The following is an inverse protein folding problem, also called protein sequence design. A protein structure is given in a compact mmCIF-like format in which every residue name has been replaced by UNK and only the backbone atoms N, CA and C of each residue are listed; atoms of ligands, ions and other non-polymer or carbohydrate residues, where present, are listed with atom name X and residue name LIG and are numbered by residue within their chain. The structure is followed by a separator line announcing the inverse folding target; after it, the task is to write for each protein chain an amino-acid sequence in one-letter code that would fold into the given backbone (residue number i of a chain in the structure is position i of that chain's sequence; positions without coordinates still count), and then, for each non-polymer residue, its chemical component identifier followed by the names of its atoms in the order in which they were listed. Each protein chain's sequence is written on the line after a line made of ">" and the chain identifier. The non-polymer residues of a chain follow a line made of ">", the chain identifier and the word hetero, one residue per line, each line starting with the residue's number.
data_IF_011985773151
#
_entry.id   IF_011985773151
#
_cell.length_a   1.000
_cell.length_b   1.000
_cell.length_c   1.000
_cell.angle_alpha   90.00
_cell.angle_beta   90.00
_cell.angle_gamma   90.00
#
_symmetry.space_group_name_H-M   'P 1'
#
loop_
_entity.id
_entity.type
_entity.pdbx_description
1 polymer ?
#
# COMPACT_ATOMS: atom_id res chain seq x y z
N UNK A 1 -9.89 -28.33 45.62
CA UNK A 1 -9.93 -27.94 44.56
C UNK A 1 -8.50 -26.78 44.17
N UNK A 2 -7.75 -26.77 43.79
CA UNK A 2 -6.40 -26.09 44.10
C UNK A 2 -6.76 -24.93 43.09
N UNK A 3 -5.85 -23.93 43.42
CA UNK A 3 -5.28 -22.68 43.07
C UNK A 3 -4.78 -22.30 42.14
N UNK A 4 -4.72 -20.72 41.63
CA UNK A 4 -3.95 -19.80 41.39
C UNK A 4 -4.23 -18.16 40.72
N UNK A 5 -4.81 -17.59 41.32
CA UNK A 5 -3.45 -16.42 41.82
C UNK A 5 -2.91 -15.34 40.94
N UNK A 6 -3.79 -14.08 40.16
CA UNK A 6 -3.37 -13.23 39.17
C UNK A 6 -1.89 -12.46 40.14
N UNK A 7 -0.97 -12.60 40.00
CA UNK A 7 -0.21 -11.66 40.78
C UNK A 7 -0.13 -10.46 40.43
N UNK A 8 -0.46 -9.16 40.87
CA UNK A 8 -0.15 -7.84 41.05
C UNK A 8 1.30 -7.41 41.26
N UNK A 9 1.92 -6.77 40.14
CA UNK A 9 2.69 -5.84 40.23
C UNK A 9 2.91 -4.82 40.20
N UNK A 10 3.03 -3.72 41.43
CA UNK A 10 2.87 -2.68 40.78
C UNK A 10 4.06 -2.20 41.80
N UNK A 11 4.80 -1.68 41.03
CA UNK A 11 6.08 -0.82 41.32
C UNK A 11 6.05 0.59 40.78
N UNK A 12 6.00 1.00 41.92
CA UNK A 12 5.91 2.70 41.91
C UNK A 12 8.02 3.53 42.41
N UNK A 13 8.25 3.77 42.01
CA UNK A 13 8.95 5.32 42.03
C UNK A 13 9.35 6.36 41.20
N UNK A 14 8.87 7.41 41.66
CA UNK A 14 9.29 8.48 40.79
C UNK A 14 11.17 8.77 41.35
N UNK A 15 11.38 9.09 39.88
CA UNK A 15 12.64 10.82 39.83
C UNK A 15 13.01 10.43 39.14
N UNK A 16 13.23 11.85 38.23
CA UNK A 16 13.83 12.33 37.03
C UNK A 16 13.36 12.16 35.45
N UNK A 17 12.66 13.95 35.37
CA UNK A 17 12.61 13.88 34.41
C UNK A 17 13.83 14.60 33.28
N UNK A 18 13.30 13.26 32.89
CA UNK A 18 14.41 13.17 31.23
C UNK A 18 13.48 12.54 30.54
N UNK A 19 13.04 13.58 29.77
CA UNK A 19 12.17 12.80 28.30
C UNK A 19 13.09 11.88 27.40
N UNK A 20 13.25 10.62 27.58
CA UNK A 20 13.78 10.02 26.73
C UNK A 20 13.34 10.06 25.26
N UNK A 21 14.53 10.57 23.98
CA UNK A 21 14.38 10.62 23.12
C UNK A 21 13.48 10.03 22.33
N UNK A 22 11.86 10.21 22.20
CA UNK A 22 11.49 9.25 21.19
C UNK A 22 12.04 8.42 20.30
N UNK A 23 11.36 7.08 20.91
CA UNK A 23 12.32 6.18 19.71
C UNK A 23 12.67 6.81 18.18
N UNK A 24 13.38 7.11 17.50
CA UNK A 24 13.51 7.67 15.99
C UNK A 24 12.97 6.24 15.09
N UNK A 25 12.58 4.89 15.57
CA UNK A 25 12.18 3.81 15.30
C UNK A 25 10.40 4.42 14.77
N UNK A 26 9.76 5.05 15.60
CA UNK A 26 8.51 5.17 15.31
C UNK A 26 8.25 6.71 14.63
N UNK A 27 9.21 7.31 14.61
CA UNK A 27 9.00 9.05 13.93
C UNK A 27 9.51 8.33 12.58
N UNK A 28 10.06 7.20 12.10
CA UNK A 28 10.74 6.73 11.05
C UNK A 28 9.41 5.71 10.08
N UNK A 29 8.70 5.74 11.07
CA UNK A 29 7.43 4.62 10.81
C UNK A 29 6.48 5.32 10.19
N UNK A 30 6.25 6.77 10.84
CA UNK A 30 5.38 7.62 10.59
C UNK A 30 5.60 8.83 9.56
N UNK A 31 6.56 9.13 9.03
CA UNK A 31 7.32 9.54 7.90
C UNK A 31 7.14 8.79 6.64
N UNK A 32 7.01 7.54 6.99
CA UNK A 32 6.97 6.94 5.72
C UNK A 32 5.44 6.97 5.32
N UNK A 33 4.64 7.05 6.07
CA UNK A 33 3.12 7.02 5.78
C UNK A 33 2.53 8.57 4.93
N UNK A 34 3.97 9.47 5.08
CA UNK A 34 3.44 10.53 4.53
C UNK A 34 4.20 10.54 3.26
N UNK A 35 4.76 10.21 2.72
CA UNK A 35 5.26 9.90 1.20
C UNK A 35 3.78 9.00 0.59
N UNK A 36 4.14 9.92 -0.26
CA UNK A 36 2.79 8.79 -1.70
C UNK A 36 3.72 7.44 -2.19
N UNK A 37 3.14 6.62 -2.03
CA UNK A 37 3.48 5.34 -2.64
C UNK A 37 2.29 4.14 -3.14
N UNK A 38 2.56 3.64 -4.13
CA UNK A 38 1.73 2.95 -5.07
C UNK A 38 2.64 1.36 -4.83
N UNK A 39 2.28 -0.12 -4.49
CA UNK A 39 2.57 -0.83 -4.38
C UNK A 39 1.47 -2.15 -5.19
N UNK A 40 2.44 -3.38 -6.11
CA UNK A 40 1.10 -4.48 -6.48
C UNK A 40 1.94 -5.20 -5.59
N UNK A 41 1.04 -6.67 -5.32
CA UNK A 41 1.55 -8.12 -4.51
C UNK A 41 0.60 -8.82 -5.41
N UNK A 42 0.98 -10.04 -5.67
CA UNK A 42 2.16 -10.32 -6.15
C UNK A 42 2.51 -9.38 -7.53
N UNK A 43 3.59 -9.03 -7.80
CA UNK A 43 4.79 -8.42 -9.05
C UNK A 43 6.01 -9.46 -9.26
N UNK A 44 5.99 -9.92 -10.05
CA UNK A 44 5.29 -10.26 -11.33
C UNK A 44 4.49 -10.94 -10.77
N UNK A 45 2.78 -10.89 -11.50
CA UNK A 45 1.75 -12.06 -10.99
C UNK A 45 2.39 -13.47 -11.78
N UNK A 46 2.22 -14.27 -10.74
CA UNK A 46 2.81 -15.68 -11.22
C UNK A 46 1.87 -16.35 -12.47
N UNK A 47 2.06 -17.09 -13.15
CA UNK A 47 1.15 -17.69 -14.27
C UNK A 47 0.66 -18.46 -13.57
N UNK A 48 -0.81 -18.81 -13.89
CA UNK A 48 -1.56 -19.53 -13.50
C UNK A 48 -2.12 -20.84 -14.19
N UNK A 49 -2.36 -21.63 -13.61
CA UNK A 49 -2.50 -23.24 -14.30
C UNK A 49 -3.25 -22.99 -15.54
N UNK A 50 -3.16 -23.53 -16.61
CA UNK A 50 -3.58 -23.41 -17.91
C UNK A 50 -4.86 -23.40 -18.36
N UNK A 51 -5.93 -23.61 -17.45
CA UNK A 51 -7.41 -23.46 -17.33
C UNK A 51 -7.62 -21.58 -16.29
N UNK A 52 -6.64 -21.18 -15.88
CA UNK A 52 -6.83 -19.86 -15.61
C UNK A 52 -5.92 -18.88 -16.55
N UNK A 53 -6.83 -18.33 -17.66
CA UNK A 53 -6.14 -17.46 -18.78
C UNK A 53 -6.03 -16.13 -17.89
N UNK A 54 -6.34 -15.71 -16.63
CA UNK A 54 -5.98 -14.22 -16.28
C UNK A 54 -5.25 -14.63 -14.81
N UNK A 55 -4.42 -13.72 -14.44
CA UNK A 55 -3.76 -13.49 -12.88
C UNK A 55 -4.44 -12.27 -12.24
N UNK A 56 -4.03 -12.35 -11.15
CA UNK A 56 -4.60 -11.59 -9.83
C UNK A 56 -3.74 -11.19 -9.44
N UNK A 57 -3.40 -9.62 -9.09
CA UNK A 57 -2.59 -8.71 -8.17
C UNK A 57 -3.33 -7.94 -7.59
N UNK A 58 -3.19 -7.43 -6.06
CA UNK A 58 -3.47 -6.59 -5.59
C UNK A 58 -2.77 -5.36 -5.04
N UNK A 59 -3.30 -3.96 -5.57
CA UNK A 59 -2.80 -2.70 -5.86
C UNK A 59 -3.04 -2.20 -4.52
N UNK A 60 -2.10 -1.40 -3.43
CA UNK A 60 -2.12 -1.10 -2.51
C UNK A 60 -1.93 0.45 -2.54
N UNK A 61 -1.93 1.55 -1.80
CA UNK A 61 -1.58 3.27 -2.11
C UNK A 61 -1.87 3.69 -1.28
N UNK A 62 -0.72 4.73 -0.75
CA UNK A 62 -0.94 5.66 0.17
C UNK A 62 -0.59 7.19 -0.69
N UNK A 63 -1.69 8.10 -0.43
CA UNK A 63 -1.32 9.57 -1.22
C UNK A 63 -0.37 10.44 -1.02
N UNK A 64 -0.16 10.35 0.28
CA UNK A 64 1.01 11.25 1.06
C UNK A 64 -0.48 12.55 1.97
N UNK A 65 -1.67 11.95 2.01
CA UNK A 65 -2.79 12.88 2.70
C UNK A 65 -3.14 13.52 1.79
N UNK A 66 -3.37 12.99 0.51
CA UNK A 66 -4.36 13.82 -0.40
C UNK A 66 -5.55 13.02 -1.12
N UNK A 67 -6.67 13.42 -0.08
CA UNK A 67 -7.83 12.70 -0.25
C UNK A 67 -8.61 12.22 -1.50
N UNK A 68 -8.70 13.07 -2.03
CA UNK A 68 -9.29 13.10 -3.30
C UNK A 68 -7.96 11.92 -4.73
N UNK A 69 -6.96 11.80 -4.23
CA UNK A 69 -6.22 11.03 -4.99
C UNK A 69 -6.53 9.83 -5.89
N UNK A 70 -6.27 9.51 -7.43
CA UNK A 70 -7.00 8.40 -7.94
C UNK A 70 -5.63 7.51 -8.34
N UNK A 71 -6.13 6.69 -8.37
CA UNK A 71 -5.80 4.94 -9.25
C UNK A 71 -5.99 4.90 -10.62
N UNK A 72 -5.16 5.00 -11.85
CA UNK A 72 -5.51 4.88 -12.61
C UNK A 72 -4.38 3.69 -13.49
N UNK A 73 -4.63 2.86 -14.28
CA UNK A 73 -4.13 2.60 -14.87
C UNK A 73 -4.01 2.51 -16.62
N UNK A 74 -2.66 2.15 -17.39
CA UNK A 74 -2.98 1.92 -18.85
C UNK A 74 -1.98 0.95 -19.53
N UNK A 75 -2.83 0.08 -20.20
CA UNK A 75 -2.30 -0.99 -20.33
C UNK A 75 -1.64 -0.57 -21.99
N UNK A 76 -0.33 -1.47 -22.36
CA UNK A 76 0.56 -1.27 -23.15
C UNK A 76 -0.01 0.51 -23.54
N UNK A 77 -0.05 0.68 -25.04
CA UNK A 77 -0.78 1.77 -25.74
C UNK A 77 -2.05 2.76 -25.58
N UNK A 78 -2.52 1.89 -24.76
CA UNK A 78 -3.96 2.06 -24.39
C UNK A 78 -4.40 3.56 -23.72
N UNK A 79 -5.12 4.24 -23.92
CA UNK A 79 -6.31 4.90 -23.07
C UNK A 79 -5.83 4.83 -20.90
N UNK A 80 -5.34 5.43 -20.72
CA UNK A 80 -5.73 5.66 -19.42
C UNK A 80 -7.28 5.82 -18.63
N UNK A 81 -7.17 4.75 -18.10
CA UNK A 81 -8.74 4.42 -17.00
C UNK A 81 -8.70 4.41 -15.71
N UNK A 82 -9.80 5.28 -15.12
CA UNK A 82 -9.40 5.13 -13.22
C UNK A 82 -10.24 4.05 -12.76
N UNK A 83 -9.40 3.38 -12.45
CA UNK A 83 -9.96 2.27 -11.34
C UNK A 83 -10.73 2.44 -10.04
N UNK A 84 -9.96 3.88 -9.61
CA UNK A 84 -10.39 4.29 -7.89
C UNK A 84 -10.14 5.28 -7.55
N UNK A 85 -10.74 6.05 -6.44
CA UNK A 85 -10.35 6.86 -5.80
C UNK A 85 -10.48 7.15 -4.19
N UNK A 86 -9.30 7.69 -3.52
CA UNK A 86 -8.87 7.44 -2.44
C UNK A 86 -7.74 8.20 -2.12
N UNK A 87 -7.46 8.76 -0.51
CA UNK A 87 -6.22 9.08 -0.52
C UNK A 87 -5.21 7.90 0.06
N UNK A 88 -5.86 6.94 0.57
CA UNK A 88 -5.33 5.37 0.79
C UNK A 88 -6.24 4.18 0.21
N UNK A 89 -5.54 3.09 0.36
CA UNK A 89 -6.64 1.97 -0.01
C UNK A 89 -5.96 1.03 -0.79
N UNK A 90 -6.64 -0.33 -0.69
CA UNK A 90 -6.22 -1.44 -1.83
C UNK A 90 -7.38 -1.54 -2.76
N UNK A 91 -7.03 -2.79 -3.93
CA UNK A 91 -8.03 -2.71 -4.96
C UNK A 91 -7.75 -3.96 -5.21
N UNK A 92 -8.58 -5.23 -5.79
CA UNK A 92 -8.12 -6.21 -6.63
C UNK A 92 -8.12 -6.36 -7.92
N UNK A 93 -7.07 -6.74 -8.57
CA UNK A 93 -7.17 -6.69 -9.96
C UNK A 93 -6.74 -8.20 -10.28
N UNK A 94 -8.13 -8.85 -10.77
CA UNK A 94 -8.20 -9.97 -11.56
C UNK A 94 -8.06 -10.20 -12.81
N UNK A 95 -7.22 -9.40 -13.84
CA UNK A 95 -7.47 -9.56 -15.12
C UNK A 95 -6.14 -8.82 -15.77
N UNK A 96 -4.79 -9.38 -14.77
CA UNK A 96 -3.45 -9.52 -15.46
C UNK A 96 -3.15 -10.22 -16.51
N UNK A 97 -3.12 -9.88 -17.47
CA UNK A 97 -2.95 -11.50 -18.76
C UNK A 97 -1.60 -11.63 -19.38
N UNK A 98 -1.00 -12.46 -19.81
CA UNK A 98 0.14 -12.12 -20.50
C UNK A 98 0.71 -11.47 -21.80
N UNK A 99 1.88 -11.28 -21.80
CA UNK A 99 2.00 -10.09 -22.89
C UNK A 99 1.77 -8.61 -22.60
N UNK A 100 1.43 -8.48 -21.93
CA UNK A 100 0.61 -6.93 -21.42
C UNK A 100 1.64 -6.31 -20.57
N UNK A 101 2.11 -5.28 -20.62
CA UNK A 101 2.04 -4.36 -19.40
C UNK A 101 1.16 -3.52 -18.96
N UNK A 102 1.37 -3.32 -17.65
CA UNK A 102 0.42 -2.84 -16.88
C UNK A 102 0.91 -1.49 -16.07
N UNK A 103 1.10 -0.63 -16.52
CA UNK A 103 1.10 0.42 -15.55
C UNK A 103 0.13 1.24 -14.98
N UNK A 104 0.11 1.08 -13.21
CA UNK A 104 -0.82 1.55 -12.38
C UNK A 104 -0.10 2.43 -12.27
N UNK A 105 -0.85 4.12 -11.56
CA UNK A 105 -0.09 5.64 -11.70
C UNK A 105 -1.37 5.58 -10.33
N UNK A 106 -0.73 6.72 -9.30
CA UNK A 106 -1.80 7.14 -8.52
C UNK A 106 -1.16 8.87 -8.48
N UNK A 107 -2.24 9.64 -8.92
CA UNK A 107 -2.47 11.18 -9.20
C UNK A 107 -2.55 11.78 -8.04
N UNK A 108 -2.63 12.94 -7.76
CA UNK A 108 -2.86 14.12 -6.65
C UNK A 108 -4.48 14.20 -7.29
N UNK A 109 -5.13 14.28 -7.04
CA UNK A 109 -6.59 14.43 -7.19
C UNK A 109 -6.61 16.42 -7.63
N UNK A 110 -7.33 16.72 -8.40
CA UNK A 110 -7.34 18.26 -8.59
C UNK A 110 -7.05 18.79 -9.90
N UNK A 111 -7.00 19.98 -10.77
CA UNK A 111 -6.86 19.86 -11.89
C UNK A 111 -5.79 21.26 -11.61
N UNK A 112 -4.16 21.01 -12.25
CA UNK A 112 -4.12 19.77 -13.14
C UNK A 112 -3.56 18.90 -12.33
N UNK A 113 -3.97 17.64 -11.99
CA UNK A 113 -3.47 16.67 -11.59
C UNK A 113 -1.72 15.82 -11.38
N UNK A 114 -1.16 15.79 -10.35
CA UNK A 114 0.11 15.56 -10.77
C UNK A 114 0.72 14.00 -10.13
N UNK A 115 1.10 13.38 -11.31
CA UNK A 115 1.68 11.71 -11.01
C UNK A 115 2.61 11.82 -9.67
N UNK A 116 2.10 10.96 -8.96
CA UNK A 116 2.85 10.68 -7.38
C UNK A 116 3.62 9.05 -7.16
N UNK A 117 3.10 8.42 -7.97
CA UNK A 117 3.94 7.39 -8.12
C UNK A 117 3.15 6.74 -9.12
N UNK A 118 4.15 5.39 -9.48
CA UNK A 118 3.55 4.54 -10.42
C UNK A 118 4.35 3.10 -10.25
N UNK A 119 3.53 2.03 -10.50
CA UNK A 119 4.21 0.45 -10.62
C UNK A 119 3.94 0.33 -11.75
N UNK A 120 4.73 -0.78 -12.02
CA UNK A 120 4.62 -1.53 -13.02
C UNK A 120 4.35 -2.74 -12.61
N UNK A 121 3.51 -3.45 -13.49
CA UNK A 121 2.83 -5.20 -13.08
C UNK A 121 2.73 -6.28 -14.66
N UNK A 122 3.65 -7.21 -14.70
CA UNK A 122 3.60 -7.75 -15.68
C UNK A 122 3.06 -9.08 -15.02
N UNK A 123 2.93 -10.47 -15.97
CA UNK A 123 2.52 -11.69 -15.81
C UNK A 123 3.47 -12.62 -16.52
N UNK A 124 4.30 -13.26 -15.26
CA UNK A 124 5.54 -14.59 -15.60
C UNK A 124 4.60 -15.61 -16.72
N UNK A 125 5.40 -16.12 -17.77
CA UNK A 125 4.34 -16.91 -18.49
C UNK A 125 5.00 -18.33 -17.80
#
# INVERSE_FOLDING_TARGET
>A
GKILACAVVVAYANFGACHHPKDPSSAASDARRDYPWLAASPNPVPAGLPEEALGTTVITWNSGGVSTAQVCVKVNRSPEVRLTEGGSGSIEVPWIGFDSLYEFRLYSGGRPSRLLSKVEVVRDE
#
